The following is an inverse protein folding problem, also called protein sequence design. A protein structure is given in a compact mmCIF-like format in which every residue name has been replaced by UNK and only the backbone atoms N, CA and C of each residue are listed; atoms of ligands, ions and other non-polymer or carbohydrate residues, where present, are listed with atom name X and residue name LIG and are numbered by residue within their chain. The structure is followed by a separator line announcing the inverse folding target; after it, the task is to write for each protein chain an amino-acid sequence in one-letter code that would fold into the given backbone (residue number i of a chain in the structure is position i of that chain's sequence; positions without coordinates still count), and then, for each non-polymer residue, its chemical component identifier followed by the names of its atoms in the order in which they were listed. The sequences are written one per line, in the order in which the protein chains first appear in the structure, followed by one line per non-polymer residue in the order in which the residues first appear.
data_IF_670631177309
#
_entry.id   IF_670631177309
#
_cell.length_a   1.000
_cell.length_b   1.000
_cell.length_c   1.000
_cell.angle_alpha   90.00
_cell.angle_beta   90.00
_cell.angle_gamma   90.00
#
_symmetry.space_group_name_H-M   'P 1'
#
loop_
_entity.id
_entity.type
_entity.pdbx_description
1 polymer ?
#
# COMPACT_ATOMS: atom_id res chain seq x y z
N UNK A 1 25.91 -14.08 -8.01
CA UNK A 1 26.03 -15.22 -7.27
C UNK A 1 25.22 -15.04 -5.88
N UNK A 2 24.92 -16.20 -5.70
CA UNK A 2 24.28 -16.35 -4.66
C UNK A 2 25.04 -16.78 -3.38
N UNK A 3 25.29 -15.99 -2.09
CA UNK A 3 25.80 -16.12 -1.60
C UNK A 3 25.34 -16.97 -0.22
N UNK A 4 26.41 -18.58 -0.97
CA UNK A 4 25.93 -19.89 -0.37
C UNK A 4 25.74 -19.63 1.09
N UNK A 5 26.68 -19.13 1.83
CA UNK A 5 26.72 -18.98 3.25
C UNK A 5 25.64 -18.68 3.96
N UNK A 6 25.05 -17.49 3.35
CA UNK A 6 23.79 -17.08 3.95
C UNK A 6 22.31 -18.09 3.24
N UNK A 7 22.12 -18.84 2.46
CA UNK A 7 21.50 -19.37 2.44
C UNK A 7 21.57 -20.77 2.90
N UNK A 8 22.34 -21.31 3.57
CA UNK A 8 22.49 -22.40 4.64
C UNK A 8 22.39 -22.03 6.02
N UNK A 9 22.49 -20.71 5.97
CA UNK A 9 21.33 -20.25 7.26
C UNK A 9 19.89 -19.56 7.67
N UNK A 10 19.46 -19.78 6.36
CA UNK A 10 18.15 -19.40 6.21
C UNK A 10 17.30 -20.58 6.78
N UNK A 11 16.15 -20.09 8.00
CA UNK A 11 15.39 -20.87 8.67
C UNK A 11 14.13 -21.07 7.64
N UNK A 12 13.38 -20.67 6.99
CA UNK A 12 12.97 -20.87 5.63
C UNK A 12 13.18 -20.76 4.20
N UNK A 13 12.36 -20.98 3.51
CA UNK A 13 12.41 -20.99 2.10
C UNK A 13 11.15 -21.56 1.26
N UNK A 14 10.77 -20.25 0.65
CA UNK A 14 9.49 -20.08 -0.12
C UNK A 14 10.03 -21.15 -1.89
N UNK A 15 9.50 -22.25 -2.33
CA UNK A 15 9.91 -22.53 -3.23
C UNK A 15 8.10 -22.04 -4.11
N UNK A 16 8.42 -21.81 -5.39
CA UNK A 16 7.46 -21.73 -6.38
C UNK A 16 7.28 -23.16 -7.06
N UNK A 17 5.96 -23.24 -7.28
CA UNK A 17 5.71 -24.15 -8.40
C UNK A 17 5.97 -23.95 -10.06
N UNK A 18 5.57 -25.00 -10.43
CA UNK A 18 5.78 -24.41 -11.96
C UNK A 18 4.52 -24.48 -12.56
N UNK A 19 3.27 -24.46 -11.55
CA UNK A 19 1.98 -24.21 -11.96
C UNK A 19 1.32 -23.19 -11.94
N UNK A 20 2.06 -22.17 -10.79
CA UNK A 20 1.81 -20.99 -10.07
C UNK A 20 1.68 -21.41 -8.45
N UNK A 21 1.61 -20.67 -7.51
CA UNK A 21 1.85 -20.92 -5.96
C UNK A 21 3.40 -21.12 -5.67
N UNK A 22 2.88 -22.06 -4.80
CA UNK A 22 4.33 -22.71 -3.92
C UNK A 22 3.98 -23.07 -2.98
N UNK A 23 5.29 -23.15 -1.84
CA UNK A 23 4.97 -23.64 -0.55
C UNK A 23 5.82 -23.49 0.24
N UNK A 24 5.83 -23.08 1.74
CA UNK A 24 7.14 -22.49 2.89
C UNK A 24 7.50 -23.83 2.81
N UNK A 25 9.15 -24.41 2.74
CA UNK A 25 10.15 -25.09 3.23
C UNK A 25 10.49 -24.73 4.82
N UNK A 26 10.37 -25.08 5.91
CA UNK A 26 11.03 -24.97 6.93
C UNK A 26 12.52 -25.63 7.27
N UNK A 27 13.29 -24.78 7.08
CA UNK A 27 14.66 -25.20 7.36
C UNK A 27 14.96 -25.70 9.24
N UNK A 28 14.79 -24.62 9.46
CA UNK A 28 14.93 -24.43 11.25
C UNK A 28 13.67 -23.74 11.77
N UNK A 29 13.64 -24.29 12.90
CA UNK A 29 12.58 -23.80 13.76
C UNK A 29 12.59 -22.23 13.74
N UNK A 30 10.71 -21.54 13.02
CA UNK A 30 10.53 -20.22 12.56
C UNK A 30 9.61 -20.29 13.89
N UNK A 31 9.15 -19.25 14.38
CA UNK A 31 8.21 -18.68 15.18
C UNK A 31 6.61 -18.47 14.36
N UNK A 32 6.04 -19.02 15.25
CA UNK A 32 4.56 -18.82 14.38
C UNK A 32 4.37 -17.50 13.78
N UNK A 33 4.88 -16.24 14.66
CA UNK A 33 5.01 -14.99 14.32
C UNK A 33 5.49 -14.30 14.90
N UNK A 34 6.46 -13.44 14.35
CA UNK A 34 7.91 -13.07 14.69
C UNK A 34 7.21 -11.23 14.38
N UNK A 35 8.42 -10.74 15.07
CA UNK A 35 7.98 -8.77 15.11
C UNK A 35 9.43 -7.90 14.07
N UNK A 36 9.25 -7.05 13.37
CA UNK A 36 10.28 -6.55 12.97
C UNK A 36 10.06 -4.78 12.96
N UNK A 37 10.08 -3.96 13.07
CA UNK A 37 10.31 -2.11 13.51
C UNK A 37 10.64 -1.61 12.31
N UNK A 38 9.87 -0.51 12.24
CA UNK A 38 10.32 0.48 11.28
C UNK A 38 10.28 1.61 11.58
N UNK A 39 11.27 2.43 12.47
CA UNK A 39 11.29 3.86 13.18
C UNK A 39 10.82 2.92 14.51
N UNK A 40 9.46 3.66 15.26
CA UNK A 40 8.42 3.27 16.26
C UNK A 40 7.23 2.17 15.78
N UNK A 41 7.04 2.25 14.29
CA UNK A 41 5.99 0.86 13.61
C UNK A 41 6.68 -0.41 13.83
N UNK A 42 6.02 -0.80 14.52
CA UNK A 42 5.95 -2.37 14.65
C UNK A 42 5.05 -3.46 14.05
N UNK A 43 5.28 -4.59 13.26
CA UNK A 43 4.34 -5.23 12.19
C UNK A 43 4.78 -6.63 12.73
N UNK A 44 4.14 -7.72 12.63
CA UNK A 44 3.40 -9.24 12.83
C UNK A 44 4.07 -9.38 11.65
N UNK A 45 4.79 -10.93 11.25
CA UNK A 45 5.15 -10.85 10.53
C UNK A 45 4.74 -13.08 10.67
N UNK A 46 4.48 -13.48 9.36
CA UNK A 46 4.20 -14.65 9.72
C UNK A 46 4.31 -15.50 8.16
N UNK A 47 4.72 -16.89 8.20
CA UNK A 47 4.41 -17.44 7.22
C UNK A 47 3.65 -17.68 6.26
N UNK A 48 2.86 -17.49 5.10
CA UNK A 48 1.57 -17.52 4.73
C UNK A 48 0.96 -18.84 3.98
N UNK A 49 0.44 -19.33 3.99
CA UNK A 49 0.32 -19.83 2.52
C UNK A 49 0.45 -19.76 0.49
N UNK A 50 1.46 -18.70 0.59
CA UNK A 50 1.96 -17.86 -0.09
C UNK A 50 2.72 -16.99 0.27
N UNK A 51 4.03 -16.47 -1.17
CA UNK A 51 5.04 -16.15 -0.34
C UNK A 51 5.40 -14.72 0.61
N UNK A 52 4.77 -14.36 0.56
CA UNK A 52 4.56 -13.13 1.26
C UNK A 52 4.39 -13.04 2.90
N UNK A 53 4.88 -12.39 3.67
CA UNK A 53 4.93 -12.43 4.99
C UNK A 53 4.43 -11.54 6.18
N UNK A 54 3.50 -10.49 5.12
CA UNK A 54 2.98 -9.71 5.95
C UNK A 54 3.39 -8.36 5.69
N UNK A 55 4.62 -8.26 5.08
CA UNK A 55 5.06 -6.62 4.91
C UNK A 55 5.45 -6.46 3.51
N UNK A 56 5.66 -5.17 3.10
CA UNK A 56 6.51 -4.97 1.66
C UNK A 56 7.24 -3.71 2.19
N UNK A 57 8.64 -4.09 2.47
CA UNK A 57 9.26 -3.46 3.12
C UNK A 57 9.91 -1.79 1.94
N UNK A 58 9.65 -1.96 0.56
CA UNK A 58 10.12 -1.14 -0.53
C UNK A 58 9.29 -0.19 -0.33
N UNK A 59 8.09 -0.43 0.20
CA UNK A 59 6.83 0.67 0.51
C UNK A 59 7.08 1.76 1.81
N UNK A 60 8.35 1.34 2.32
CA UNK A 60 9.02 2.35 3.38
C UNK A 60 8.86 3.70 2.85
N UNK A 61 9.97 4.19 1.70
CA UNK A 61 9.91 5.11 0.86
C UNK A 61 8.46 6.11 0.97
N UNK A 62 7.51 5.20 0.55
CA UNK A 62 6.45 5.74 0.45
C UNK A 62 5.91 6.12 1.61
N UNK A 63 5.95 5.45 3.09
CA UNK A 63 5.56 5.72 4.09
C UNK A 63 5.98 6.88 5.09
N UNK A 64 7.05 7.56 4.36
CA UNK A 64 7.81 8.44 4.87
C UNK A 64 7.34 9.40 4.42
N UNK A 65 7.57 9.88 3.13
CA UNK A 65 6.92 10.93 2.34
C UNK A 65 5.29 10.91 2.52
N UNK A 66 4.35 10.32 2.76
CA UNK A 66 3.42 10.53 3.36
C UNK A 66 2.87 10.96 4.77
N UNK A 67 3.98 10.38 5.66
CA UNK A 67 3.96 10.78 7.04
C UNK A 67 5.10 12.33 7.14
N UNK A 68 5.63 12.74 5.98
CA UNK A 68 6.55 13.80 6.03
C UNK A 68 5.38 14.88 5.74
N UNK A 69 4.75 14.99 4.69
CA UNK A 69 3.61 15.58 3.79
C UNK A 69 2.47 15.93 5.22
N UNK A 70 2.06 14.66 6.10
CA UNK A 70 0.78 14.51 7.02
C UNK A 70 1.25 15.50 8.12
N UNK A 71 2.75 15.48 8.57
CA UNK A 71 3.17 15.91 10.21
C UNK A 71 3.37 18.00 9.34
N UNK A 72 3.09 18.03 8.30
CA UNK A 72 3.71 19.25 7.79
C UNK A 72 2.08 20.21 7.09
N UNK A 73 1.36 19.51 6.98
CA UNK A 73 -0.04 19.84 7.04
C UNK A 73 -0.09 21.13 8.00
N UNK A 74 -1.00 22.10 7.68
CA UNK A 74 -1.41 23.14 8.37
C UNK A 74 -2.77 22.39 9.40
N UNK A 75 -3.47 21.53 9.05
CA UNK A 75 -4.70 20.56 9.88
C UNK A 75 -4.41 19.15 9.67
N UNK A 76 -4.97 18.02 10.99
CA UNK A 76 -5.19 16.90 10.81
C UNK A 76 -5.73 16.70 9.00
N UNK A 77 -5.13 15.67 8.71
CA UNK A 77 -5.89 15.27 6.97
C UNK A 77 -6.83 13.79 7.57
N UNK A 78 -7.72 13.54 6.71
CA UNK A 78 -8.45 12.54 6.70
C UNK A 78 -7.67 11.55 5.15
N UNK A 79 -7.10 10.61 5.61
CA UNK A 79 -6.59 9.89 4.11
C UNK A 79 -7.38 8.71 4.48
N UNK A 80 -7.59 8.30 2.66
CA UNK A 80 -7.98 6.82 2.45
C UNK A 80 -6.80 5.62 2.25
N UNK A 81 -6.77 4.62 2.37
CA UNK A 81 -6.14 3.96 2.13
C UNK A 81 -7.05 2.61 1.52
N UNK A 82 -6.79 2.48 0.13
CA UNK A 82 -7.53 1.12 -0.01
C UNK A 82 -6.80 0.01 -1.03
N UNK A 83 -7.05 -1.37 -0.91
CA UNK A 83 -6.23 -2.62 -0.72
C UNK A 83 -5.47 -2.54 0.15
N UNK A 84 -6.05 -1.94 1.26
CA UNK A 84 -4.65 -1.78 2.65
C UNK A 84 -3.87 -2.68 3.30
N UNK A 85 -4.38 -4.09 2.75
CA UNK A 85 -3.30 -4.88 3.42
C UNK A 85 -3.44 -5.12 4.96
N UNK A 86 -1.78 -5.45 5.31
CA UNK A 86 -1.41 -5.68 6.94
C UNK A 86 -1.69 -4.32 7.40
N UNK A 87 -1.60 -2.94 6.77
CA UNK A 87 -2.18 -1.73 7.26
C UNK A 87 -0.95 -0.89 6.88
N UNK A 88 0.56 -1.25 6.37
CA UNK A 88 1.83 -0.44 6.77
C UNK A 88 1.41 0.86 6.18
N UNK A 89 1.25 1.52 5.22
CA UNK A 89 0.25 3.10 4.94
C UNK A 89 -0.28 3.46 6.12
N UNK A 90 -1.19 2.82 6.39
CA UNK A 90 -2.15 2.98 7.25
C UNK A 90 -1.66 3.49 8.64
N UNK A 91 -0.65 2.44 9.18
CA UNK A 91 0.22 2.92 10.48
C UNK A 91 0.67 4.15 10.02
N UNK A 92 1.38 4.24 8.98
CA UNK A 92 2.54 5.40 8.89
C UNK A 92 1.40 6.83 9.36
N UNK A 93 0.75 6.54 8.25
CA UNK A 93 -0.23 8.15 8.13
C UNK A 93 -1.11 8.16 9.37
N UNK A 94 -1.20 7.17 10.05
CA UNK A 94 -1.96 7.69 12.21
C UNK A 94 -1.14 7.48 12.57
N UNK A 95 0.43 7.05 12.50
CA UNK A 95 1.50 7.73 13.62
C UNK A 95 1.88 9.32 12.90
N UNK A 96 1.60 9.85 11.83
CA UNK A 96 1.57 11.11 11.39
C UNK A 96 0.66 11.94 11.88
N UNK A 97 -0.38 11.69 12.47
CA UNK A 97 -1.29 12.51 12.73
C UNK A 97 -2.50 12.38 12.15
N UNK A 98 -2.86 11.69 11.26
CA UNK A 98 -3.87 11.29 10.13
C UNK A 98 -5.03 10.29 10.84
N UNK A 99 -6.12 11.09 10.43
CA UNK A 99 -7.32 9.97 10.79
C UNK A 99 -7.80 9.36 9.67
N UNK A 100 -7.10 8.00 9.51
CA UNK A 100 -7.38 7.01 8.21
C UNK A 100 -8.45 6.22 8.17
N UNK A 101 -9.12 5.95 7.09
CA UNK A 101 -10.17 4.70 6.49
C UNK A 101 -9.26 3.56 6.32
N UNK A 102 -8.88 2.71 6.40
CA UNK A 102 -8.45 1.21 6.38
C UNK A 102 -9.55 0.44 5.51
N UNK A 103 -9.41 0.16 3.89
CA UNK A 103 -10.11 -0.42 3.23
C UNK A 103 -9.43 -1.74 2.58
N UNK A 104 -10.01 -2.87 3.19
CA UNK A 104 -9.08 -4.11 2.89
C UNK A 104 -10.88 -5.10 2.39
N UNK A 105 -10.68 -5.83 1.70
CA UNK A 105 -11.98 -6.86 1.00
C UNK A 105 -11.81 -8.42 1.72
N UNK A 106 -10.19 -8.04 2.47
CA UNK A 106 -10.08 -9.64 3.49
C UNK A 106 -10.37 -9.02 4.67
N UNK A 107 -11.07 -10.23 5.58
CA UNK A 107 -11.49 -9.96 7.50
C UNK A 107 -10.02 -10.13 7.99
N UNK A 108 -9.21 -11.01 7.33
CA UNK A 108 -7.77 -11.72 7.92
C UNK A 108 -6.63 -10.53 7.82
N UNK A 109 -6.72 -9.96 6.79
CA UNK A 109 -5.69 -8.39 6.50
C UNK A 109 -6.22 -7.58 7.68
N UNK A 110 -7.33 -7.42 7.54
CA UNK A 110 -8.04 -6.13 8.56
C UNK A 110 -7.42 -6.41 9.65
N UNK A 111 -7.93 -7.58 10.27
CA UNK A 111 -7.54 -8.13 11.63
C UNK A 111 -6.32 -7.58 12.47
N UNK A 112 -5.04 -8.62 10.95
CA UNK A 112 -3.66 -8.45 10.99
C UNK A 112 -2.84 -6.90 11.27
N UNK A 113 -4.28 -6.16 10.62
CA UNK A 113 -3.57 -4.32 10.26
C UNK A 113 -4.10 -3.95 11.91
N UNK A 114 -5.04 -4.16 12.56
CA UNK A 114 -5.50 -4.03 13.49
C UNK A 114 -4.36 -4.40 14.87
N UNK A 115 -3.74 -5.68 14.38
CA UNK A 115 -2.64 -6.48 15.75
C UNK A 115 -1.57 -5.54 15.56
N UNK A 116 -0.99 -5.01 14.26
CA UNK A 116 -0.11 -4.06 13.79
C UNK A 116 0.04 -2.54 14.65
N UNK A 117 -0.86 -2.29 14.37
CA UNK A 117 -1.74 -0.81 15.32
C UNK A 117 -1.26 -1.24 16.54
N UNK A 118 -2.07 -1.81 17.33
CA UNK A 118 -1.92 -2.50 18.32
C UNK A 118 -0.23 -2.55 18.99
N UNK A 119 0.26 -3.18 18.16
CA UNK A 119 1.82 -3.81 18.47
C UNK A 119 2.67 -1.96 18.31
N UNK A 120 2.09 -1.25 17.32
CA UNK A 120 2.98 -0.12 17.30
C UNK A 120 2.21 1.38 18.34
N UNK A 121 1.58 1.09 18.93
CA UNK A 121 0.98 2.15 20.21
C UNK A 121 -0.03 2.37 19.78
N UNK A 122 -0.65 2.71 18.67
CA UNK A 122 -1.76 3.37 17.49
C UNK A 122 -2.93 3.39 18.09
N UNK A 123 -3.18 1.78 18.84
CA UNK A 123 -4.55 1.86 19.53
C UNK A 123 -5.71 2.87 19.10
N UNK A 124 -5.61 3.50 19.71
CA UNK A 124 -6.46 5.05 19.99
C UNK A 124 -6.44 5.64 18.97
N UNK A 125 -5.57 5.47 18.02
CA UNK A 125 -6.04 7.09 16.92
C UNK A 125 -6.68 6.61 15.81
N UNK A 126 -7.26 7.85 15.21
CA UNK A 126 -8.63 7.70 14.78
C UNK A 126 -8.35 6.93 13.33
N UNK A 127 -8.33 5.68 13.46
CA UNK A 127 -8.49 4.40 12.73
C UNK A 127 -9.48 3.92 12.15
N UNK A 128 -10.50 3.91 10.77
CA UNK A 128 -11.65 3.30 10.34
C UNK A 128 -11.51 2.20 9.47
N UNK A 129 -11.81 0.66 10.61
CA UNK A 129 -11.37 -0.40 9.89
C UNK A 129 -12.73 -0.56 9.11
N UNK A 130 -12.30 -1.28 7.91
CA UNK A 130 -13.40 -1.56 6.94
C UNK A 130 -12.79 -3.21 6.34
N UNK A 131 -13.88 -4.22 6.28
CA UNK A 131 -13.46 -4.93 5.45
C UNK A 131 -14.71 -5.24 4.42
N UNK A 132 -14.45 -5.00 3.22
CA UNK A 132 -15.20 -4.05 1.73
C UNK A 132 -14.57 -4.21 1.04
N UNK A 133 -15.28 -4.05 -0.33
CA UNK A 133 -15.02 -4.17 -1.48
C UNK A 133 -14.31 -2.69 -1.82
N UNK A 134 -13.28 -2.19 -2.36
CA UNK A 134 -12.53 -0.86 -2.35
C UNK A 134 -13.71 -0.04 -3.16
N UNK A 135 -13.99 -0.64 -4.47
CA UNK A 135 -14.79 -0.01 -5.30
C UNK A 135 -15.88 0.50 -5.01
N UNK A 136 -17.11 -0.24 -4.77
CA UNK A 136 -17.99 -0.59 -3.34
C UNK A 136 -18.33 0.05 -2.50
N UNK A 137 -16.61 0.66 -1.61
CA UNK A 137 -16.48 1.44 -0.63
C UNK A 137 -16.82 2.85 -1.01
N UNK A 138 -16.13 2.97 -2.74
CA UNK A 138 -15.54 4.36 -3.03
C UNK A 138 -17.19 5.03 -3.75
N UNK A 139 -17.67 4.33 -4.41
CA UNK A 139 -19.13 4.77 -4.48
C UNK A 139 -19.97 4.86 -3.42
N UNK A 140 -19.87 4.42 -2.19
CA UNK A 140 -20.91 4.64 -0.74
C UNK A 140 -20.30 6.20 -0.84
N UNK A 141 -19.26 6.25 -0.35
CA UNK A 141 -18.73 7.62 0.08
C UNK A 141 -18.79 8.65 -1.00
N UNK A 142 -18.94 8.17 -2.58
CA UNK A 142 -19.24 9.39 -3.03
C UNK A 142 -20.35 9.49 -2.84
N UNK A 143 -21.42 9.19 -2.97
CA UNK A 143 -23.17 9.59 -2.51
C UNK A 143 -23.91 9.95 -1.28
N UNK A 144 -22.32 9.67 -0.68
CA UNK A 144 -22.46 10.35 1.28
C UNK A 144 -22.12 11.51 1.28
N UNK A 145 -21.14 12.05 -0.03
CA UNK A 145 -20.57 13.27 -0.09
C UNK A 145 -19.49 13.42 0.77
N UNK A 146 -18.59 12.20 1.17
CA UNK A 146 -17.63 12.26 1.99
C UNK A 146 -16.25 12.78 0.88
N UNK A 147 -15.97 13.04 1.87
CA UNK A 147 -14.34 13.56 1.33
C UNK A 147 -12.88 13.17 1.45
N UNK A 148 -12.07 13.22 1.10
CA UNK A 148 -10.65 12.68 1.50
C UNK A 148 -9.35 13.72 1.15
N UNK A 149 -8.33 13.81 1.82
CA UNK A 149 -7.40 15.01 1.82
C UNK A 149 -6.23 14.26 0.68
N UNK A 150 -6.28 12.62 1.29
CA UNK A 150 -5.33 11.71 0.54
C UNK A 150 -5.62 10.48 0.68
N UNK A 151 -5.60 10.14 -0.58
CA UNK A 151 -5.40 8.75 -1.16
C UNK A 151 -4.52 7.62 -1.31
N UNK A 152 -4.58 6.67 -0.77
CA UNK A 152 -3.57 5.62 -1.00
C UNK A 152 -3.77 4.48 -1.89
N UNK A 153 -3.59 3.78 -2.71
CA UNK A 153 -3.69 2.42 -3.36
C UNK A 153 -3.04 1.79 -3.54
N UNK A 154 -3.19 0.52 -3.77
CA UNK A 154 -1.96 -0.67 -4.04
C UNK A 154 -3.04 -1.73 -4.66
N UNK A 155 -3.55 -1.91 -5.81
CA UNK A 155 -4.60 -2.44 -6.20
C UNK A 155 -3.65 -3.50 -6.53
N UNK A 156 -4.71 -4.85 -6.49
CA UNK A 156 -3.83 -5.97 -7.18
C UNK A 156 -3.86 -6.36 -8.73
N UNK A 157 -2.82 -7.04 -9.67
CA UNK A 157 -2.78 -7.61 -10.98
C UNK A 157 -4.23 -7.83 -11.39
N UNK A 158 -4.61 -8.66 -10.49
CA UNK A 158 -5.98 -9.82 -10.50
C UNK A 158 -6.61 -9.88 -9.56
N UNK A 159 -7.24 -9.78 -9.55
CA UNK A 159 -9.00 -9.99 -8.50
C UNK A 159 -9.81 -11.20 -8.45
N UNK A 160 -10.37 -11.90 -7.60
CA UNK A 160 -11.98 -12.53 -7.92
C UNK A 160 -13.26 -12.23 -6.64
N UNK A 161 -13.81 -11.46 -7.07
CA UNK A 161 -14.83 -11.10 -5.92
C UNK A 161 -15.79 -12.32 -5.44
N UNK A 162 -16.63 -12.23 -4.40
CA UNK A 162 -17.32 -13.32 -4.18
C UNK A 162 -18.69 -13.34 -4.51
N UNK A 163 -18.49 -12.67 -5.52
CA UNK A 163 -19.35 -13.17 -7.02
C UNK A 163 -19.40 -13.58 -8.10
N UNK A 164 -18.09 -13.64 -8.18
CA UNK A 164 -17.67 -14.18 -9.22
C UNK A 164 -17.12 -12.97 -10.12
N UNK A 165 -17.38 -11.79 -9.98
CA UNK A 165 -16.72 -10.87 -10.51
C UNK A 165 -15.21 -10.65 -10.64
N UNK A 166 -14.78 -10.46 -12.09
CA UNK A 166 -13.29 -10.53 -12.29
C UNK A 166 -12.52 -8.92 -12.02
N UNK A 167 -11.35 -8.94 -11.53
CA UNK A 167 -10.96 -7.63 -11.21
C UNK A 167 -9.46 -7.88 -12.30
N UNK A 168 -9.14 -6.91 -13.39
CA UNK A 168 -7.81 -6.88 -13.74
C UNK A 168 -7.80 -5.20 -13.97
N UNK A 169 -6.41 -4.95 -13.56
CA UNK A 169 -6.01 -4.20 -13.37
C UNK A 169 -5.70 -2.95 -14.78
N UNK A 170 -5.11 -3.59 -15.61
CA UNK A 170 -5.12 -2.94 -17.02
C UNK A 170 -6.83 -2.15 -17.77
N UNK A 171 -7.58 -3.77 -17.08
CA UNK A 171 -8.86 -2.73 -17.38
C UNK A 171 -9.81 -1.91 -16.62
N UNK A 172 -9.74 -1.66 -15.35
CA UNK A 172 -10.32 -0.71 -14.28
C UNK A 172 -9.33 0.23 -13.75
N UNK A 173 -8.11 0.51 -13.99
CA UNK A 173 -7.41 1.31 -12.77
C UNK A 173 -7.91 2.64 -13.43
N UNK A 174 -8.05 3.02 -14.62
CA UNK A 174 -8.81 4.12 -15.03
C UNK A 174 -9.84 4.79 -14.12
N UNK A 175 -11.16 3.86 -14.54
CA UNK A 175 -12.46 4.13 -14.18
C UNK A 175 -11.84 4.34 -12.40
N UNK A 176 -11.16 3.24 -12.03
CA UNK A 176 -11.19 3.44 -10.20
C UNK A 176 -10.23 4.92 -9.49
N UNK A 177 -9.19 5.12 -10.72
CA UNK A 177 -8.74 6.71 -9.97
C UNK A 177 -9.54 7.78 -10.22
N UNK A 178 -10.32 7.20 -11.70
CA UNK A 178 -11.41 8.94 -12.04
C UNK A 178 -12.36 8.44 -10.47
N UNK A 179 -12.82 7.17 -10.08
CA UNK A 179 -14.17 7.13 -8.89
C UNK A 179 -13.39 7.56 -7.88
N UNK A 180 -11.76 7.55 -7.39
CA UNK A 180 -11.72 8.11 -6.52
C UNK A 180 -11.32 9.31 -6.84
N UNK A 181 -10.93 10.18 -7.54
CA UNK A 181 -11.03 11.75 -8.01
C UNK A 181 -11.76 12.46 -7.20
N UNK A 182 -13.41 11.81 -7.57
CA UNK A 182 -14.60 12.30 -6.85
C UNK A 182 -15.08 12.51 -5.59
N UNK A 183 -14.22 11.61 -5.06
CA UNK A 183 -14.29 11.65 -3.40
C UNK A 183 -12.63 12.54 -2.48
N UNK A 184 -11.98 13.14 -3.52
CA UNK A 184 -11.03 14.23 -3.28
C UNK A 184 -11.16 15.16 -2.59
N UNK A 185 -10.68 16.03 -1.57
CA UNK A 185 -11.50 16.91 -1.28
C UNK A 185 -10.86 18.67 -1.93
N UNK A 186 -11.55 19.55 -2.02
CA UNK A 186 -10.92 21.12 -3.19
C UNK A 186 -9.32 20.67 -2.52
N UNK A 187 -9.12 21.12 -1.42
CA UNK A 187 -7.62 21.03 -0.87
C UNK A 187 -6.68 20.33 -1.05
N UNK A 188 -7.10 18.74 -1.24
CA UNK A 188 -6.17 17.91 -1.60
C UNK A 188 -5.14 17.59 -1.39
N UNK A 189 -3.89 16.85 -0.76
CA UNK A 189 -2.95 17.28 -0.54
C UNK A 189 -1.94 15.81 -1.40
N UNK A 190 -2.59 14.66 -1.37
CA UNK A 190 -1.95 13.54 -2.29
C UNK A 190 -3.13 12.43 -2.99
N UNK A 191 -2.33 11.87 -3.75
CA UNK A 191 -2.60 10.75 -4.48
C UNK A 191 -1.91 9.95 -4.54
N UNK A 192 -1.67 8.51 -4.22
CA UNK A 192 -0.38 7.72 -4.29
C UNK A 192 -0.63 6.73 -4.66
N UNK A 193 -0.57 6.21 -6.16
CA UNK A 193 -0.93 4.72 -6.59
C UNK A 193 0.52 4.03 -6.52
N UNK A 194 -0.09 2.69 -6.41
CA UNK A 194 1.36 1.42 -6.40
C UNK A 194 1.00 0.63 -7.09
N UNK A 195 2.25 -0.24 -8.19
CA UNK A 195 1.88 -1.08 -9.27
C UNK A 195 2.64 -2.36 -8.44
N UNK A 196 2.96 -3.38 -8.95
CA UNK A 196 3.42 -4.55 -9.16
C UNK A 196 3.24 -5.32 -10.24
N UNK A 197 2.38 -4.52 -11.24
CA UNK A 197 1.70 -5.36 -12.41
C UNK A 197 3.16 -5.47 -13.42
N UNK A 198 3.11 -6.21 -14.45
CA UNK A 198 4.45 -6.51 -15.19
C UNK A 198 4.05 -5.53 -16.52
N UNK A 199 3.99 -4.56 -17.37
CA UNK A 199 3.34 -3.34 -18.12
C UNK A 199 3.09 -2.17 -17.86
N UNK A 200 2.83 -1.97 -16.51
CA UNK A 200 2.48 -0.38 -15.71
C UNK A 200 3.66 -0.14 -15.54
N UNK A 201 4.44 0.54 -16.01
CA UNK A 201 5.87 1.45 -15.88
C UNK A 201 5.41 2.73 -15.25
N UNK A 202 6.19 3.22 -14.26
CA UNK A 202 6.24 4.40 -14.08
C UNK A 202 5.19 5.68 -14.83
N UNK A 203 5.67 5.66 -15.81
CA UNK A 203 5.22 6.33 -16.98
C UNK A 203 4.15 6.60 -17.34
N UNK A 204 3.35 5.66 -17.31
CA UNK A 204 1.79 4.97 -17.50
C UNK A 204 1.13 5.57 -16.81
N UNK A 205 1.69 5.32 -15.34
CA UNK A 205 0.78 5.88 -13.85
C UNK A 205 1.45 7.22 -14.08
N UNK A 206 2.23 7.92 -14.40
CA UNK A 206 2.35 9.25 -14.42
C UNK A 206 1.40 9.80 -15.08
N UNK A 207 1.35 9.53 -16.60
CA UNK A 207 0.62 9.72 -17.78
C UNK A 207 -0.77 9.70 -17.22
N UNK A 208 -1.01 8.49 -16.47
CA UNK A 208 -2.58 8.61 -16.24
C UNK A 208 -2.82 9.28 -14.84
N UNK A 209 -2.59 9.50 -13.53
CA UNK A 209 -2.66 10.64 -12.98
C UNK A 209 -2.38 12.33 -12.94
N UNK A 210 -1.48 11.99 -14.38
CA UNK A 210 -1.48 13.86 -14.86
C UNK A 210 -2.89 13.78 -15.50
N UNK A 211 -3.51 13.21 -16.37
CA UNK A 211 -4.62 13.30 -17.26
C UNK A 211 -5.81 13.05 -16.14
N UNK A 212 -6.05 12.34 -15.23
CA UNK A 212 -6.96 11.84 -14.01
C UNK A 212 -7.31 13.17 -13.04
N UNK A 213 -6.16 13.78 -12.53
CA UNK A 213 -6.13 14.55 -11.49
C UNK A 213 -4.79 16.03 -11.76
N UNK A 214 -3.97 15.46 -12.28
CA UNK A 214 -3.22 17.44 -12.43
C UNK A 214 -3.84 18.44 -13.77
N UNK A 215 -4.30 17.53 -14.31
CA UNK A 215 -5.07 18.55 -15.51
C UNK A 215 -6.63 19.20 -15.01
N UNK A 216 -7.14 18.35 -14.44
CA UNK A 216 -8.41 18.96 -13.84
C UNK A 216 -8.18 19.68 -12.70
N UNK A 217 -7.51 19.57 -11.83
CA UNK A 217 -7.26 19.85 -10.11
C UNK A 217 -5.84 20.75 -9.73
N UNK A 218 -4.74 20.45 -10.62
CA UNK A 218 -3.72 21.40 -10.94
C UNK A 218 -2.77 20.44 -9.95
N UNK A 219 -1.45 21.00 -9.23
CA UNK A 219 -0.64 20.14 -8.37
C UNK A 219 0.62 19.64 -9.44
N UNK A 220 0.99 18.74 -9.16
CA UNK A 220 2.05 18.06 -9.95
C UNK A 220 1.84 16.69 -9.78
N UNK A 221 2.46 15.71 -10.71
CA UNK A 221 2.87 14.18 -10.75
C UNK A 221 4.60 13.86 -10.52
N UNK A 222 4.89 13.08 -9.58
CA UNK A 222 5.71 12.78 -10.36
C UNK A 222 5.70 10.88 -10.58
N UNK A 223 6.73 9.93 -10.80
CA UNK A 223 6.82 8.57 -10.40
C UNK A 223 8.26 8.26 -10.42
N UNK A 224 8.11 7.00 -9.74
CA UNK A 224 9.68 6.47 -10.14
C UNK A 224 9.55 4.88 -9.61
N UNK A 225 10.58 4.07 -10.06
CA UNK A 225 10.15 2.69 -9.15
C UNK A 225 10.82 2.53 -7.66
N UNK A 226 10.34 1.72 -6.82
CA UNK A 226 10.55 1.49 -5.73
C UNK A 226 11.19 0.47 -5.29
N UNK A 227 11.71 0.37 -4.41
CA UNK A 227 12.71 -0.73 -4.20
C UNK A 227 13.70 -0.92 -2.94
N UNK A 228 14.39 -2.29 -2.60
CA UNK A 228 15.27 -2.20 -1.78
C UNK A 228 16.46 -1.64 -1.71
N UNK A 229 17.21 -1.13 -0.90
CA UNK A 229 18.86 -0.55 -1.41
C UNK A 229 19.61 -2.33 -0.85
N UNK A 230 20.48 -2.33 -1.77
CA UNK A 230 21.54 -3.80 -1.86
C UNK A 230 22.49 -3.09 -1.34
N UNK A 231 23.04 -2.53 0.12
CA UNK A 231 24.14 -2.35 1.27
C UNK A 231 25.22 -3.18 0.10
N UNK A 232 25.43 -4.19 0.05
CA UNK A 232 26.87 -4.55 -0.79
C UNK A 232 27.05 -3.78 -2.44
N UNK A 233 26.16 -2.96 -2.59
CA UNK A 233 26.74 -2.49 -3.75
C UNK A 233 26.05 -1.29 -4.61
N UNK A 234 25.50 -0.81 -3.07
CA UNK A 234 24.62 0.59 -3.60
C UNK A 234 23.88 1.02 -4.59
N UNK A 235 23.33 0.27 -4.85
CA UNK A 235 22.04 0.08 -6.25
C UNK A 235 20.74 -0.07 -5.26
N UNK A 236 19.79 -0.18 -5.80
CA UNK A 236 18.34 -0.13 -5.29
C UNK A 236 17.92 -1.56 -6.52
N UNK A 237 17.68 -2.44 -5.82
CA UNK A 237 16.83 -3.38 -6.42
C UNK A 237 15.71 -3.76 -6.34
N UNK A 238 15.01 -3.02 -7.71
CA UNK A 238 13.74 -2.63 -8.11
C UNK A 238 12.83 -3.74 -7.59
N UNK A 239 11.67 -3.83 -7.02
CA UNK A 239 10.37 -4.09 -6.51
C UNK A 239 8.89 -3.86 -7.33
N UNK A 240 8.38 -2.57 -7.78
CA UNK A 240 7.48 -2.38 -7.93
C UNK A 240 7.41 -0.93 -8.32
N UNK A 241 6.55 0.03 -8.50
CA UNK A 241 6.14 1.42 -9.67
C UNK A 241 5.43 2.36 -8.16
N UNK A 242 5.82 3.39 -8.30
CA UNK A 242 4.96 4.50 -7.70
C UNK A 242 4.57 5.59 -8.78
N UNK A 243 3.61 6.02 -8.22
CA UNK A 243 2.79 7.39 -9.38
C UNK A 243 2.20 8.21 -7.72
N UNK A 244 2.84 9.60 -7.71
CA UNK A 244 2.20 10.34 -6.75
C UNK A 244 1.86 11.65 -7.62
N UNK A 245 0.60 12.04 -7.42
CA UNK A 245 0.23 13.43 -7.50
C UNK A 245 0.12 14.25 -5.74
N UNK A 246 0.61 15.55 -5.77
CA UNK A 246 0.48 16.26 -4.94
C UNK A 246 -0.69 17.79 -5.54
N UNK A 247 -1.19 18.11 -4.63
CA UNK A 247 -1.86 19.05 -4.42
C UNK A 247 -0.82 20.51 -4.65
N UNK A 248 -1.81 21.37 -5.23
CA UNK A 248 -1.09 22.76 -5.82
C UNK A 248 -0.05 23.68 -4.74
N UNK A 249 -0.78 23.45 -3.20
CA UNK A 249 -0.16 23.91 -1.95
C UNK A 249 0.63 22.66 -0.81
N UNK A 250 0.95 21.96 -1.97
CA UNK A 250 2.45 20.93 -1.45
C UNK A 250 3.58 21.46 -2.38
N UNK A 251 4.53 21.95 -1.16
CA UNK A 251 6.00 21.82 -2.06
C UNK A 251 6.62 20.73 -2.05
#
# INVERSE_FOLDING_TARGET
PKQLALWKQAHARYRRSSTGGGAWQILKKVPPVWKISYGDLRFQLKTMGFKHTGVFPEQAVNWDFTGNLIRNAPKPLKVLNLFAYTGGATLACAQAGASVCHVDASKGMVAWARENAAASGLSDRPIRWLVDDCIKFVQREQRRGNRYDGIIMDPPSYGRGPGGEVWKLEEQLFSLVELCRSILSPDAKFFLLNSYTTGLSPSVMEYLLGVLLQKPMGGRVASDEIGLPVTSTGQVLPCGSTAIWTGKDVE
#
